data_IF_017294281912
#
_entry.id   IF_017294281912
#
_cell.length_a   1.000
_cell.length_b   1.000
_cell.length_c   1.000
_cell.angle_alpha   90.00
_cell.angle_beta   90.00
_cell.angle_gamma   90.00
#
_symmetry.space_group_name_H-M   'P 1'
#
loop_
_entity.id
_entity.type
_entity.pdbx_description
1 polymer ?
#
# COMPACT_ATOMS: atom_id res chain seq x y z
N UNK A 1 0.75 12.58 -9.06
CA UNK A 1 -0.17 12.54 -8.79
C UNK A 1 -1.04 10.98 -8.47
N UNK A 2 -0.74 10.67 -6.78
CA UNK A 2 -1.73 9.18 -6.32
C UNK A 2 -3.39 9.86 -6.81
N UNK A 3 -4.08 8.91 -7.89
CA UNK A 3 -5.49 9.07 -8.15
C UNK A 3 -5.78 8.27 -7.59
N UNK A 4 -6.77 9.20 -6.07
CA UNK A 4 -8.00 8.01 -5.00
C UNK A 4 -8.69 9.21 -4.48
N UNK A 5 -9.91 8.84 -4.46
CA UNK A 5 -10.33 9.64 -3.23
C UNK A 5 -10.89 8.82 -2.22
N UNK A 6 -9.72 7.49 -1.93
CA UNK A 6 -9.96 6.73 -0.43
C UNK A 6 -10.57 7.26 0.40
N UNK A 7 -11.15 8.45 1.11
CA UNK A 7 -11.31 8.52 2.55
C UNK A 7 -12.74 7.85 2.89
N UNK A 8 -13.34 7.55 2.40
CA UNK A 8 -14.68 6.42 2.60
C UNK A 8 -14.43 5.53 2.09
N UNK A 9 -13.82 4.68 1.63
CA UNK A 9 -12.82 3.23 1.25
C UNK A 9 -13.47 2.23 2.12
N UNK A 10 -13.74 1.40 1.94
CA UNK A 10 -14.02 0.17 2.83
C UNK A 10 -13.24 -1.16 2.98
N UNK A 11 -12.50 -1.45 3.04
CA UNK A 11 -11.94 -2.81 2.82
C UNK A 11 -12.30 -3.75 3.68
N UNK A 12 -13.01 -5.48 3.32
CA UNK A 12 -13.09 -5.93 3.92
C UNK A 12 -12.22 -7.17 3.85
N UNK A 13 -11.49 -7.93 4.68
CA UNK A 13 -11.12 -9.13 4.77
C UNK A 13 -11.02 -10.23 5.04
N UNK A 14 -10.79 -11.57 4.36
CA UNK A 14 -11.64 -12.42 4.89
C UNK A 14 -10.55 -13.91 4.52
N UNK A 15 -9.92 -14.85 5.99
CA UNK A 15 -9.46 -15.28 5.68
C UNK A 15 -9.86 -16.61 6.42
N UNK A 16 -9.84 -17.63 5.12
CA UNK A 16 -10.22 -19.13 5.28
C UNK A 16 -9.44 -19.91 5.37
N UNK A 17 -8.94 -21.05 6.21
CA UNK A 17 -8.24 -22.24 6.45
C UNK A 17 -8.40 -23.19 5.41
N UNK A 18 -8.24 -23.22 4.63
CA UNK A 18 -7.82 -24.26 3.13
C UNK A 18 -7.14 -25.65 3.36
N UNK A 19 -6.04 -25.71 4.12
CA UNK A 19 -5.81 -26.49 4.50
C UNK A 19 -4.87 -26.37 6.11
N UNK A 20 -3.81 -27.62 6.57
CA UNK A 20 -3.23 -27.70 7.21
C UNK A 20 -2.71 -26.57 7.53
N UNK A 21 -1.63 -26.22 5.90
CA UNK A 21 -0.95 -25.52 6.05
C UNK A 21 -1.04 -24.13 4.77
N UNK A 22 -2.55 -24.37 4.36
CA UNK A 22 -2.87 -23.25 3.69
C UNK A 22 -4.08 -22.27 4.07
N UNK A 23 -3.82 -20.97 3.66
CA UNK A 23 -4.88 -19.92 3.84
C UNK A 23 -5.43 -19.08 2.73
N UNK A 24 -6.48 -19.41 2.61
CA UNK A 24 -6.86 -18.00 1.43
C UNK A 24 -7.49 -16.98 1.99
N UNK A 25 -6.71 -16.20 1.66
CA UNK A 25 -6.70 -14.59 2.35
C UNK A 25 -7.93 -13.85 0.66
N UNK A 26 -9.16 -13.65 1.45
CA UNK A 26 -9.95 -12.45 0.15
C UNK A 26 -9.62 -11.34 0.66
N UNK A 27 -9.58 -10.55 -0.22
CA UNK A 27 -10.08 -8.94 0.01
C UNK A 27 -10.92 -8.38 -0.68
N UNK A 28 -11.87 -7.25 -0.49
CA UNK A 28 -12.77 -6.91 -1.34
C UNK A 28 -12.76 -5.23 -0.76
N UNK A 29 -12.24 -4.50 -2.09
CA UNK A 29 -12.46 -2.58 -2.08
C UNK A 29 -13.36 -2.18 -2.06
N UNK A 30 -14.01 -1.66 -1.67
CA UNK A 30 -15.06 -0.89 -1.66
C UNK A 30 -15.04 0.40 -1.65
N UNK A 31 -14.75 0.83 -3.21
CA UNK A 31 -14.67 2.56 -3.10
C UNK A 31 -15.32 3.20 -4.39
N UNK A 32 -16.42 4.00 -4.32
CA UNK A 32 -16.98 3.72 -5.44
C UNK A 32 -16.63 5.70 -5.85
N UNK A 33 -16.23 6.29 -5.00
CA UNK A 33 -15.59 7.79 -5.58
C UNK A 33 -13.81 7.31 -6.56
N UNK A 34 -13.75 6.25 -6.11
CA UNK A 34 -12.56 5.72 -6.85
C UNK A 34 -12.95 5.01 -8.29
N UNK A 35 -13.65 4.12 -7.75
CA UNK A 35 -13.95 3.01 -8.89
C UNK A 35 -14.95 2.51 -9.31
N UNK A 36 -15.32 2.24 -10.12
CA UNK A 36 -17.05 1.87 -10.65
C UNK A 36 -17.35 0.62 -10.19
N UNK A 37 -16.70 -0.44 -9.40
CA UNK A 37 -17.57 -1.44 -9.12
C UNK A 37 -15.82 -1.51 -8.21
N UNK A 38 -17.00 -2.91 -7.74
CA UNK A 38 -15.97 -3.10 -6.22
C UNK A 38 -14.61 -3.91 -6.62
N UNK A 39 -13.95 -3.97 -6.32
CA UNK A 39 -11.94 -5.29 -6.48
C UNK A 39 -12.53 -6.31 -5.43
N UNK A 40 -12.37 -7.56 -5.99
CA UNK A 40 -12.03 -8.58 -5.05
C UNK A 40 -10.98 -9.59 -5.69
N UNK A 41 -10.46 -9.67 -4.53
CA UNK A 41 -8.83 -10.55 -5.21
C UNK A 41 -8.51 -11.67 -4.00
N UNK A 42 -8.39 -13.24 -4.51
CA UNK A 42 -7.70 -14.12 -3.86
C UNK A 42 -6.19 -14.26 -3.55
N UNK A 43 -5.42 -14.02 -2.41
CA UNK A 43 -4.15 -14.99 -2.37
C UNK A 43 -4.02 -15.58 -1.61
N UNK A 44 -3.79 -16.82 -2.32
CA UNK A 44 -3.22 -18.30 -1.37
C UNK A 44 -1.95 -17.97 -1.16
N UNK A 45 -1.94 -18.30 0.17
CA UNK A 45 -1.06 -17.94 1.42
C UNK A 45 -0.34 -19.40 1.93
N UNK A 46 0.72 -19.78 1.57
CA UNK A 46 1.22 -21.14 2.24
C UNK A 46 2.09 -20.86 3.94
N UNK A 47 2.34 -21.66 4.84
CA UNK A 47 2.69 -21.47 6.05
C UNK A 47 3.75 -21.45 5.65
N UNK A 48 5.03 -20.62 6.26
CA UNK A 48 6.95 -20.26 5.96
C UNK A 48 7.36 -20.87 7.17
N UNK A 49 8.43 -20.99 7.07
CA UNK A 49 9.25 -20.87 8.23
C UNK A 49 10.41 -19.78 8.80
N UNK A 50 9.42 -18.49 8.53
CA UNK A 50 9.91 -17.56 9.17
C UNK A 50 8.67 -16.32 9.42
N UNK A 51 9.05 -15.44 9.70
CA UNK A 51 8.32 -13.97 10.11
C UNK A 51 7.41 -13.34 8.18
N UNK A 52 6.51 -13.48 8.36
CA UNK A 52 6.07 -12.34 6.92
C UNK A 52 6.01 -11.08 6.99
N UNK A 53 6.66 -10.25 6.34
CA UNK A 53 6.90 -8.72 6.30
C UNK A 53 5.34 -8.35 5.03
N UNK A 54 5.15 -7.34 5.24
CA UNK A 54 4.31 -6.77 4.42
C UNK A 54 5.59 -6.32 3.05
N UNK A 55 5.18 -6.45 1.94
CA UNK A 55 5.88 -6.17 0.96
C UNK A 55 5.92 -4.88 0.55
N UNK A 56 5.20 -4.19 0.76
CA UNK A 56 5.06 -2.39 1.16
C UNK A 56 5.46 -1.65 2.34
N UNK A 57 5.92 -2.63 3.16
CA UNK A 57 7.21 -2.05 4.14
C UNK A 57 8.34 -1.77 3.66
N UNK A 58 7.99 -0.02 4.00
CA UNK A 58 9.40 0.94 3.91
C UNK A 58 10.14 1.43 5.09
N UNK A 59 9.68 0.27 6.21
CA UNK A 59 10.40 0.25 7.51
C UNK A 59 12.31 0.39 7.46
N UNK A 60 12.84 1.59 7.55
CA UNK A 60 14.43 1.18 7.72
C UNK A 60 14.62 1.67 6.15
N UNK A 61 13.66 2.21 5.30
CA UNK A 61 14.28 2.62 3.40
C UNK A 61 14.68 4.39 3.66
N UNK A 62 16.18 4.13 4.22
CA UNK A 62 16.86 5.61 3.99
C UNK A 62 16.75 5.90 2.81
N UNK A 63 16.86 5.46 1.59
CA UNK A 63 16.67 6.02 0.10
C UNK A 63 15.85 7.00 0.25
N UNK A 64 14.43 6.10 0.19
CA UNK A 64 13.25 7.26 0.44
C UNK A 64 13.32 8.55 1.26
N UNK A 65 13.70 8.49 2.18
CA UNK A 65 14.28 10.03 3.41
C UNK A 65 15.17 10.75 2.12
N UNK A 66 16.26 10.06 2.01
CA UNK A 66 17.41 10.84 0.89
C UNK A 66 16.63 11.29 0.20
N UNK A 67 15.59 11.05 -0.76
CA UNK A 67 15.23 10.91 -2.14
C UNK A 67 14.26 12.48 -1.84
N UNK A 68 13.65 12.45 -0.92
CA UNK A 68 12.68 13.29 -0.45
C UNK A 68 13.27 14.63 0.42
N UNK A 69 14.76 14.59 0.86
CA UNK A 69 15.64 15.53 1.37
C UNK A 69 15.46 16.29 0.16
N UNK A 70 16.39 15.63 -0.44
CA UNK A 70 17.16 16.09 -2.10
C UNK A 70 15.81 17.44 -2.86
N UNK A 71 14.79 16.59 -3.01
CA UNK A 71 13.83 17.36 -3.66
C UNK A 71 12.95 18.26 -2.72
N UNK A 72 12.66 18.67 -1.56
CA UNK A 72 12.49 19.77 -0.86
C UNK A 72 13.46 20.42 -0.60
N UNK A 73 15.08 20.50 -1.18
CA UNK A 73 15.89 21.03 -1.14
C UNK A 73 16.25 22.08 -2.31
N UNK A 74 15.87 21.50 -3.55
CA UNK A 74 15.07 21.89 -4.77
C UNK A 74 14.37 22.85 -4.68
N UNK A 75 13.52 22.64 -3.92
CA UNK A 75 12.05 23.18 -3.56
C UNK A 75 12.31 24.73 -3.13
N UNK A 76 13.16 24.56 -2.04
CA UNK A 76 13.72 25.67 -1.62
C UNK A 76 14.23 26.58 -1.99
N UNK A 77 15.20 26.07 -3.26
CA UNK A 77 15.92 27.19 -3.84
C UNK A 77 15.26 27.89 -4.93
N UNK A 78 14.74 26.86 -5.43
CA UNK A 78 13.13 27.27 -6.41
C UNK A 78 12.62 28.57 -5.90
N UNK A 79 11.94 28.34 -4.95
CA UNK A 79 11.67 29.35 -3.88
C UNK A 79 12.18 30.88 -3.68
N UNK A 80 13.41 30.75 -3.67
CA UNK A 80 14.21 31.77 -3.48
C UNK A 80 14.97 32.21 -4.22
N UNK A 81 14.74 31.57 -5.58
CA UNK A 81 15.28 32.47 -7.12
C UNK A 81 14.01 33.00 -7.35
N UNK A 82 12.91 32.72 -7.34
CA UNK A 82 11.69 33.34 -7.54
C UNK A 82 10.86 34.61 -6.92
N UNK A 83 11.70 35.07 -5.78
CA UNK A 83 11.54 36.07 -5.11
C UNK A 83 12.63 37.40 -5.18
#
# INVERSE_FOLDING_TARGET
ASTGANYDMVLTERFTRTAYDTVDYEFTIDDPSTFTDKITAIVPMTKVAGQIYEYACHEGNYGMVNILRGERMTEQRESEEGN
#
